data_IF_450236520773
#
_entry.id   IF_450236520773
#
_cell.length_a   1.000
_cell.length_b   1.000
_cell.length_c   1.000
_cell.angle_alpha   90.00
_cell.angle_beta   90.00
_cell.angle_gamma   90.00
#
_symmetry.space_group_name_H-M   'P 1'
#
loop_
_entity.id
_entity.type
_entity.pdbx_description
1 polymer ?
#
# COMPACT_ATOMS: atom_id res chain seq x y z
N UNK A 1 0.10 -35.61 18.87
CA UNK A 1 1.28 -36.32 18.14
C UNK A 1 1.49 -34.97 17.30
N UNK A 2 2.22 -33.83 17.51
CA UNK A 2 2.78 -32.67 16.87
C UNK A 2 4.08 -32.17 17.10
N UNK A 3 4.89 -32.91 17.26
CA UNK A 3 6.45 -32.66 17.41
C UNK A 3 7.06 -33.83 16.65
N UNK A 4 7.09 -33.62 15.01
CA UNK A 4 8.02 -33.90 14.48
C UNK A 4 8.98 -32.88 13.89
N UNK A 5 10.65 -32.83 14.30
CA UNK A 5 11.56 -31.83 13.96
C UNK A 5 11.48 -31.90 12.46
N UNK A 6 11.12 -30.49 11.57
CA UNK A 6 10.85 -30.50 10.15
C UNK A 6 12.84 -31.01 10.01
N UNK A 7 12.97 -32.11 8.94
CA UNK A 7 14.04 -32.54 8.45
C UNK A 7 14.41 -31.17 7.25
N UNK A 8 15.85 -31.05 7.78
CA UNK A 8 16.74 -30.65 7.22
C UNK A 8 16.99 -28.49 6.86
N UNK A 9 17.23 -27.97 8.19
CA UNK A 9 17.86 -26.79 8.14
C UNK A 9 19.75 -27.47 7.99
N UNK A 10 20.49 -26.66 7.33
CA UNK A 10 22.05 -26.83 7.18
C UNK A 10 21.92 -26.18 9.06
N UNK A 11 23.09 -27.28 9.85
CA UNK A 11 23.41 -26.45 11.05
C UNK A 11 24.12 -25.14 10.63
N UNK A 12 23.84 -24.34 11.54
CA UNK A 12 24.31 -22.82 11.63
C UNK A 12 24.00 -21.96 10.31
N UNK A 13 23.16 -21.55 10.00
CA UNK A 13 22.43 -20.21 9.21
C UNK A 13 21.02 -20.39 9.91
N UNK A 14 21.02 -18.36 9.77
CA UNK A 14 19.45 -18.16 10.81
C UNK A 14 18.47 -19.00 9.58
N UNK A 15 17.56 -19.39 10.18
CA UNK A 15 16.62 -19.26 9.38
C UNK A 15 15.69 -18.30 8.28
N UNK A 16 15.49 -18.37 7.26
CA UNK A 16 14.73 -17.09 6.65
C UNK A 16 13.85 -17.07 6.18
N UNK A 17 12.65 -16.46 6.66
CA UNK A 17 10.86 -16.93 6.54
C UNK A 17 10.91 -16.31 5.04
N UNK A 18 11.85 -15.23 4.15
CA UNK A 18 11.82 -14.93 3.14
C UNK A 18 12.10 -16.01 1.69
N UNK A 19 12.29 -17.45 2.16
CA UNK A 19 13.22 -18.10 1.62
C UNK A 19 12.10 -18.98 1.35
N UNK A 20 10.83 -18.94 2.19
CA UNK A 20 9.34 -19.57 1.92
C UNK A 20 8.51 -19.33 0.73
N UNK A 21 9.06 -18.17 0.35
CA UNK A 21 7.96 -17.57 -0.76
C UNK A 21 8.92 -16.78 -1.85
N UNK A 22 7.97 -16.97 -3.06
CA UNK A 22 8.81 -16.67 -4.16
C UNK A 22 8.34 -15.36 -4.78
N UNK A 23 7.81 -14.46 -3.91
CA UNK A 23 7.66 -13.17 -3.86
C UNK A 23 7.50 -12.33 -2.58
N UNK A 24 7.41 -10.94 -2.04
CA UNK A 24 6.88 -10.68 -0.87
C UNK A 24 6.14 -9.42 -0.58
N UNK A 25 5.63 -8.84 0.35
CA UNK A 25 4.78 -7.67 0.45
C UNK A 25 3.78 -7.44 -0.29
N UNK A 26 3.24 -5.78 -1.03
CA UNK A 26 2.59 -5.70 -1.93
C UNK A 26 3.44 -6.50 -3.49
N UNK A 27 4.16 -6.03 -3.23
CA UNK A 27 4.70 -6.67 -5.12
C UNK A 27 4.51 -8.25 -5.48
N UNK A 28 4.20 -8.98 -4.40
CA UNK A 28 2.89 -9.87 -5.01
C UNK A 28 1.64 -10.27 -5.47
N UNK A 29 1.14 -8.90 -5.66
CA UNK A 29 0.05 -8.67 -6.11
C UNK A 29 -0.08 -8.88 -7.74
N UNK A 30 -1.24 -9.23 -8.31
CA UNK A 30 -1.22 -9.39 -9.76
C UNK A 30 -1.42 -8.06 -10.33
N UNK A 31 -0.61 -8.68 -11.40
CA UNK A 31 -0.23 -7.50 -12.55
C UNK A 31 -1.57 -6.76 -12.83
N UNK A 32 -2.11 -5.28 -12.84
CA UNK A 32 -3.14 -4.45 -12.99
C UNK A 32 -3.87 -5.06 -14.22
N UNK A 33 -2.81 -4.95 -15.25
CA UNK A 33 -3.46 -5.79 -16.92
C UNK A 33 -4.11 -7.33 -16.23
N UNK A 34 -3.64 -8.00 -15.29
CA UNK A 34 -4.12 -9.13 -15.18
C UNK A 34 -5.15 -8.84 -14.45
N UNK A 35 -5.55 -8.22 -13.86
CA UNK A 35 -6.43 -8.14 -12.73
C UNK A 35 -7.46 -7.76 -13.32
N UNK A 36 -7.31 -6.38 -14.26
CA UNK A 36 -8.39 -6.04 -15.22
C UNK A 36 -9.21 -7.05 -15.96
N UNK A 37 -8.30 -7.93 -16.48
CA UNK A 37 -8.82 -9.13 -17.34
C UNK A 37 -9.87 -10.19 -16.27
N UNK A 38 -9.18 -10.69 -15.62
CA UNK A 38 -9.91 -11.53 -14.65
C UNK A 38 -11.25 -10.44 -14.01
N UNK A 39 -11.58 -9.62 -14.10
CA UNK A 39 -12.52 -8.57 -13.80
C UNK A 39 -13.72 -8.33 -14.66
N UNK A 40 -12.86 -8.23 -15.97
CA UNK A 40 -14.09 -7.71 -17.79
C UNK A 40 -15.21 -8.86 -17.60
N UNK A 41 -15.17 -10.19 -17.16
CA UNK A 41 -16.14 -10.83 -17.63
C UNK A 41 -16.70 -11.43 -16.59
N UNK A 42 -16.89 -10.50 -15.48
CA UNK A 42 -17.24 -10.80 -14.23
C UNK A 42 -18.88 -9.77 -14.60
N UNK A 43 -20.12 -10.93 -14.21
CA UNK A 43 -21.31 -10.29 -14.39
C UNK A 43 -21.82 -8.84 -13.75
N UNK A 44 -21.82 -8.05 -13.85
CA UNK A 44 -22.50 -6.17 -13.46
C UNK A 44 -23.49 -6.85 -12.17
N UNK A 45 -22.80 -6.79 -11.05
CA UNK A 45 -23.18 -7.33 -9.89
C UNK A 45 -25.33 -6.44 -9.83
N UNK A 46 -25.97 -6.72 -9.58
CA UNK A 46 -27.24 -5.83 -9.24
C UNK A 46 -27.17 -4.55 -9.09
N UNK A 47 -28.01 -3.56 -8.61
CA UNK A 47 -27.92 -2.18 -8.55
C UNK A 47 -27.93 -2.54 -6.98
N UNK A 48 -26.94 -2.47 -6.43
CA UNK A 48 -26.73 -2.03 -4.79
C UNK A 48 -26.93 -0.56 -4.23
N UNK A 49 -27.89 -0.22 -4.79
CA UNK A 49 -28.32 1.35 -3.74
C UNK A 49 -26.91 1.62 -2.83
N UNK A 50 -27.02 0.66 -1.96
CA UNK A 50 -26.65 1.23 -0.54
C UNK A 50 -25.11 0.65 -0.61
N UNK A 51 -24.60 0.21 -2.03
CA UNK A 51 -23.16 0.02 -2.11
C UNK A 51 -22.55 1.33 -2.86
N UNK A 52 -21.68 2.26 -1.97
CA UNK A 52 -21.30 3.68 -2.45
C UNK A 52 -20.18 3.56 -3.25
N UNK A 53 -18.85 2.49 -3.03
CA UNK A 53 -17.26 2.26 -3.47
C UNK A 53 -17.95 0.67 -3.90
N UNK A 54 -17.37 -0.05 -5.13
CA UNK A 54 -17.78 -1.18 -5.42
C UNK A 54 -16.29 -1.45 -6.27
N UNK A 55 -15.94 -2.40 -7.21
CA UNK A 55 -14.66 -2.55 -8.01
C UNK A 55 -14.81 -1.58 -9.19
N UNK A 56 -15.92 -0.47 -9.45
CA UNK A 56 -15.68 0.21 -10.74
C UNK A 56 -14.61 1.22 -11.25
N UNK A 57 -14.01 1.81 -9.99
CA UNK A 57 -12.99 3.06 -9.83
C UNK A 57 -11.56 2.16 -8.95
N UNK A 58 -11.45 1.55 -9.08
CA UNK A 58 -10.34 0.62 -7.98
C UNK A 58 -9.72 1.16 -7.20
N UNK A 59 -10.81 2.01 -5.82
CA UNK A 59 -10.87 2.60 -4.73
C UNK A 59 -9.89 1.64 -3.97
N UNK A 60 -9.52 1.86 -2.89
CA UNK A 60 -8.42 0.85 -1.93
C UNK A 60 -9.61 0.21 -1.09
N UNK A 61 -11.29 0.52 -1.09
CA UNK A 61 -11.93 -0.39 0.25
C UNK A 61 -13.40 -0.70 -0.67
N UNK A 62 -14.15 -1.62 -0.46
CA UNK A 62 -15.70 -1.34 -0.32
C UNK A 62 -16.53 -0.32 0.61
N UNK A 63 -17.44 0.25 0.32
CA UNK A 63 -17.86 1.08 1.08
C UNK A 63 -19.62 0.93 0.79
N UNK A 64 -20.27 0.41 2.28
CA UNK A 64 -21.41 0.13 1.87
C UNK A 64 -22.31 0.71 3.36
N UNK A 65 -23.25 1.54 2.44
CA UNK A 65 -24.05 2.59 3.13
C UNK A 65 -25.06 1.88 4.34
N UNK A 66 -25.09 1.90 5.70
CA UNK A 66 -26.10 1.30 6.71
C UNK A 66 -27.25 2.34 6.84
N UNK A 67 -27.28 3.46 7.24
CA UNK A 67 -28.03 4.55 7.39
C UNK A 67 -27.39 5.56 6.97
N UNK A 68 -28.36 6.44 6.90
CA UNK A 68 -28.16 7.77 6.39
C UNK A 68 -26.44 8.82 7.03
N UNK A 69 -26.26 8.11 7.95
CA UNK A 69 -24.72 8.88 8.80
C UNK A 69 -23.64 8.04 8.98
N UNK A 70 -24.23 6.93 8.66
CA UNK A 70 -23.00 5.45 8.63
C UNK A 70 -22.88 4.58 7.74
N UNK A 71 -21.51 4.62 7.29
CA UNK A 71 -20.90 3.92 6.49
C UNK A 71 -19.96 3.06 6.77
N UNK A 72 -20.04 1.26 6.33
CA UNK A 72 -19.07 0.58 6.63
C UNK A 72 -18.34 -0.10 5.47
N UNK A 73 -16.87 0.01 6.24
CA UNK A 73 -15.90 -0.02 4.68
C UNK A 73 -15.45 -1.52 5.29
N UNK A 74 -15.34 -2.22 4.08
CA UNK A 74 -14.10 -3.36 4.05
C UNK A 74 -13.57 -3.20 3.42
N UNK A 75 -12.04 -3.84 3.76
CA UNK A 75 -11.15 -4.33 3.08
C UNK A 75 -10.96 -5.80 3.37
N UNK A 76 -9.76 -6.32 2.01
CA UNK A 76 -8.93 -7.73 2.30
C UNK A 76 -7.44 -7.27 2.06
N UNK A 77 -6.26 -7.40 2.62
CA UNK A 77 -4.95 -7.32 2.28
C UNK A 77 -4.10 -8.19 3.45
N UNK A 78 -3.39 -8.87 1.90
CA UNK A 78 -2.67 -10.35 2.61
C UNK A 78 -1.78 -10.70 1.51
N UNK A 79 -0.22 -10.72 2.01
CA UNK A 79 1.02 -11.37 1.65
C UNK A 79 1.67 -12.30 2.13
N UNK A 80 3.06 -12.52 1.19
CA UNK A 80 4.08 -13.41 1.49
C UNK A 80 5.17 -12.48 2.14
N UNK A 81 6.18 -13.34 3.31
CA UNK A 81 6.78 -12.64 3.65
C UNK A 81 7.92 -11.73 2.98
N UNK A 82 8.66 -10.49 3.42
CA UNK A 82 9.21 -9.52 2.95
C UNK A 82 10.59 -9.57 3.61
N UNK A 83 10.42 -9.76 4.80
CA UNK A 83 11.79 -9.69 5.87
C UNK A 83 11.72 -10.95 6.59
N UNK A 84 12.32 -11.08 7.17
CA UNK A 84 12.95 -12.57 8.13
C UNK A 84 12.10 -12.45 8.84
N UNK A 85 12.25 -11.41 9.96
CA UNK A 85 11.66 -11.37 11.08
C UNK A 85 10.11 -11.31 11.75
N UNK A 86 9.82 -12.48 11.88
CA UNK A 86 8.34 -13.19 12.20
C UNK A 86 7.46 -11.68 12.71
N UNK A 87 7.73 -11.21 13.71
CA UNK A 87 7.02 -10.44 14.72
C UNK A 87 6.78 -8.91 13.51
N UNK A 88 8.01 -8.75 12.65
CA UNK A 88 7.78 -7.31 11.72
C UNK A 88 7.49 -7.68 10.55
N UNK A 89 7.15 -8.83 9.75
CA UNK A 89 6.27 -9.53 9.15
C UNK A 89 4.95 -9.40 9.13
N UNK A 90 4.44 -9.20 10.67
CA UNK A 90 3.44 -9.62 11.32
C UNK A 90 2.67 -7.67 11.30
N UNK A 91 3.73 -7.30 11.71
CA UNK A 91 3.44 -5.79 11.95
C UNK A 91 3.05 -5.21 10.16
N UNK A 92 4.44 -5.35 10.02
CA UNK A 92 3.88 -5.10 8.13
C UNK A 92 3.02 -5.28 7.40
N UNK A 93 2.10 -6.66 7.64
CA UNK A 93 1.08 -6.82 6.67
C UNK A 93 -0.44 -6.25 7.99
N UNK A 94 -0.34 -6.02 8.99
CA UNK A 94 -1.23 -5.72 9.65
C UNK A 94 -1.32 -4.02 9.66
N UNK A 95 -0.27 -3.53 9.36
CA UNK A 95 -0.10 -1.89 8.69
C UNK A 95 -0.74 -1.51 7.46
N UNK A 96 -0.56 -2.47 6.32
CA UNK A 96 -0.92 -2.47 5.26
C UNK A 96 -2.58 -2.29 5.09
N UNK A 97 -3.22 -3.51 5.25
CA UNK A 97 -4.16 -3.76 5.41
C UNK A 97 -5.23 -2.91 5.89
N UNK A 98 -4.83 -2.35 7.26
CA UNK A 98 -5.68 -0.99 7.92
C UNK A 98 -5.41 0.33 7.43
N UNK A 99 -4.42 0.02 6.76
CA UNK A 99 -4.03 1.38 5.47
C UNK A 99 -5.43 2.12 4.71
N UNK A 100 -6.09 0.42 4.04
CA UNK A 100 -6.94 0.82 3.01
C UNK A 100 -8.56 1.51 3.53
N UNK A 101 -8.73 1.60 5.23
CA UNK A 101 -9.83 2.25 5.42
C UNK A 101 -8.97 3.47 6.52
N UNK A 102 -8.22 3.78 6.62
CA UNK A 102 -8.13 5.10 6.63
C UNK A 102 -7.72 5.85 5.25
N UNK A 103 -7.19 5.45 3.99
CA UNK A 103 -7.40 5.84 2.80
C UNK A 103 -8.84 6.10 2.26
N UNK A 104 -9.65 5.55 2.31
CA UNK A 104 -10.89 6.12 2.71
C UNK A 104 -11.67 7.52 3.30
N UNK A 105 -10.80 7.72 4.22
CA UNK A 105 -10.97 8.85 5.39
C UNK A 105 -11.92 7.98 6.81
N UNK A 106 -12.20 6.44 6.77
CA UNK A 106 -12.52 6.25 7.95
C UNK A 106 -11.70 5.67 9.04
N UNK A 107 -12.55 5.09 9.98
CA UNK A 107 -11.70 4.89 11.30
C UNK A 107 -11.74 3.47 11.62
N UNK A 108 -10.99 2.51 11.78
CA UNK A 108 -10.87 1.03 11.88
C UNK A 108 -11.80 0.92 12.75
N UNK A 109 -12.26 -0.33 13.17
CA UNK A 109 -13.25 -0.72 13.88
C UNK A 109 -13.18 -2.09 14.54
N UNK A 110 -12.58 -3.02 13.81
CA UNK A 110 -12.12 -4.74 14.02
C UNK A 110 -11.12 -4.88 13.14
N UNK A 111 -10.37 -6.22 13.34
CA UNK A 111 -9.53 -6.77 11.93
C UNK A 111 -10.14 -8.02 11.97
N UNK A 112 -10.06 -9.21 11.27
CA UNK A 112 -10.17 -10.63 11.06
C UNK A 112 -8.99 -11.48 10.22
N UNK A 113 -8.16 -12.05 10.97
CA UNK A 113 -6.59 -12.55 10.53
C UNK A 113 -6.96 -13.49 9.51
N UNK A 114 -5.69 -13.39 7.95
CA UNK A 114 -5.95 -14.18 7.46
C UNK A 114 -4.40 -14.63 7.47
N UNK A 115 -4.85 -16.05 7.95
CA UNK A 115 -3.27 -17.06 7.65
C UNK A 115 -3.04 -18.03 7.13
N UNK A 116 -2.06 -18.31 5.94
CA UNK A 116 -1.68 -19.27 5.38
C UNK A 116 -0.41 -20.02 5.64
N UNK A 117 -0.01 -21.18 5.96
CA UNK A 117 1.14 -21.44 6.77
C UNK A 117 1.96 -22.90 6.26
N UNK A 118 2.60 -22.76 5.91
CA UNK A 118 3.42 -24.15 5.40
C UNK A 118 3.74 -24.73 6.65
N UNK A 119 2.81 -26.05 7.06
CA UNK A 119 2.74 -26.64 7.86
C UNK A 119 4.53 -27.86 7.52
N UNK A 120 5.19 -27.99 9.14
CA UNK A 120 5.97 -28.68 8.87
C UNK A 120 6.97 -28.10 8.35
N UNK A 121 6.84 -27.03 7.73
CA UNK A 121 8.16 -26.40 7.34
C UNK A 121 8.67 -24.68 8.23
N UNK A 122 7.66 -24.10 8.59
CA UNK A 122 7.62 -23.25 9.40
C UNK A 122 7.22 -23.77 10.84
N UNK A 123 8.73 -23.37 11.65
CA UNK A 123 8.22 -23.63 13.31
C UNK A 123 6.81 -22.95 13.83
N UNK A 124 6.00 -23.58 14.90
CA UNK A 124 5.10 -22.41 15.41
C UNK A 124 5.05 -21.32 16.08
N UNK A 125 6.61 -21.73 16.84
CA UNK A 125 7.22 -20.61 17.58
C UNK A 125 6.95 -18.73 16.33
N UNK A 126 7.37 -19.23 15.35
CA UNK A 126 7.61 -18.25 14.36
C UNK A 126 5.86 -17.67 14.40
N UNK A 127 5.25 -18.72 13.75
CA UNK A 127 3.55 -18.32 13.42
C UNK A 127 3.22 -17.32 14.38
N UNK A 128 3.59 -17.70 15.32
CA UNK A 128 3.10 -16.67 17.27
C UNK A 128 3.28 -15.18 16.95
N UNK A 129 4.53 -15.31 16.54
CA UNK A 129 5.48 -14.13 16.55
C UNK A 129 5.03 -13.15 15.51
N UNK A 130 4.28 -13.66 14.03
CA UNK A 130 3.94 -12.89 13.24
C UNK A 130 2.33 -12.77 13.56
N UNK A 131 1.91 -13.14 14.55
CA UNK A 131 0.14 -13.55 14.97
C UNK A 131 0.84 -12.13 16.20
N UNK A 132 1.45 -12.16 16.88
CA UNK A 132 1.94 -10.82 17.73
C UNK A 132 2.04 -9.58 17.19
N UNK A 133 3.27 -9.65 16.30
CA UNK A 133 3.22 -8.63 15.41
C UNK A 133 1.81 -7.73 15.15
N UNK A 134 1.31 -8.57 14.67
CA UNK A 134 -0.64 -8.27 13.66
C UNK A 134 -1.16 -7.51 14.85
N UNK A 135 -1.30 -7.91 16.01
CA UNK A 135 -2.04 -7.80 17.09
C UNK A 135 -1.42 -6.58 18.21
N UNK A 136 0.10 -6.65 17.82
CA UNK A 136 0.68 -4.87 18.47
C UNK A 136 0.12 -3.82 17.33
N UNK A 137 0.25 -3.95 16.22
CA UNK A 137 -0.47 -3.00 15.11
C UNK A 137 -1.45 -2.96 15.16
N UNK A 138 -2.91 -3.82 15.61
CA UNK A 138 -4.11 -3.84 15.95
C UNK A 138 -4.73 -2.86 17.40
N UNK A 139 -3.66 -3.31 17.94
CA UNK A 139 -3.74 -2.44 19.35
C UNK A 139 -3.63 -1.36 18.96
N UNK A 140 -2.04 -0.87 18.53
CA UNK A 140 -2.09 0.80 18.30
C UNK A 140 -2.85 1.43 17.41
N UNK A 141 -3.65 0.66 16.38
CA UNK A 141 -4.40 1.06 15.77
C UNK A 141 -5.85 1.50 16.42
N UNK A 142 -5.76 0.90 18.05
CA UNK A 142 -7.03 0.87 18.82
C UNK A 142 -7.97 -0.35 18.43
N UNK A 143 -8.05 -0.93 18.11
CA UNK A 143 -8.68 -2.07 17.50
C UNK A 143 -8.27 -3.32 17.74
N UNK A 144 -9.21 -4.54 18.18
CA UNK A 144 -9.24 -6.13 18.20
C UNK A 144 -8.86 -6.62 16.73
N UNK A 145 -7.99 -7.79 16.91
CA UNK A 145 -7.84 -8.77 15.94
C UNK A 145 -9.18 -10.14 16.40
N UNK A 146 -10.76 -9.72 16.11
CA UNK A 146 -11.60 -10.46 16.59
C UNK A 146 -11.59 -11.71 16.45
N UNK A 147 -10.64 -12.75 15.25
CA UNK A 147 -10.76 -13.94 15.28
C UNK A 147 -10.08 -14.33 13.58
N UNK A 148 -10.58 -14.88 12.74
CA UNK A 148 -10.12 -14.67 11.55
C UNK A 148 -10.14 -16.53 10.98
N UNK A 149 -9.07 -16.97 9.71
CA UNK A 149 -9.29 -18.15 9.35
C UNK A 149 -7.71 -18.62 8.73
N UNK A 150 -7.49 -20.16 9.43
CA UNK A 150 -5.77 -20.47 8.86
C UNK A 150 -5.86 -21.47 8.02
N UNK A 151 -5.34 -21.69 7.32
CA UNK A 151 -5.15 -23.19 6.23
C UNK A 151 -3.36 -22.85 6.39
N UNK A 152 -3.57 -24.84 6.12
CA UNK A 152 -2.58 -24.98 5.68
C UNK A 152 -1.85 -24.83 4.13
N UNK A 153 -0.66 -23.87 3.59
CA UNK A 153 -0.99 -23.32 2.44
C UNK A 153 1.21 -23.55 1.99
N UNK A 154 1.46 -23.46 1.15
CA UNK A 154 2.74 -23.90 0.22
C UNK A 154 3.62 -23.00 1.20
N UNK A 155 3.04 -22.01 1.05
CA UNK A 155 4.05 -20.42 1.48
C UNK A 155 3.37 -20.02 2.28
N UNK A 156 4.02 -18.91 3.28
CA UNK A 156 3.55 -18.37 4.20
C UNK A 156 2.81 -16.76 3.69
N UNK A 157 1.29 -17.07 4.44
CA UNK A 157 0.49 -15.37 3.91
C UNK A 157 -0.05 -15.23 5.09
N UNK A 158 0.07 -14.02 5.69
CA UNK A 158 -0.49 -13.26 5.74
C UNK A 158 -1.17 -12.25 5.98
N UNK A 159 -2.06 -11.96 6.64
CA UNK A 159 -2.58 -10.52 6.37
C UNK A 159 -4.10 -9.86 7.07
N UNK A 160 -5.04 -9.13 7.09
CA UNK A 160 -6.20 -9.15 7.77
C UNK A 160 -7.25 -8.85 6.54
N UNK A 161 -8.42 -9.16 7.05
CA UNK A 161 -9.77 -8.82 6.83
C UNK A 161 -9.83 -7.55 7.80
N UNK A 162 -10.35 -6.03 7.52
CA UNK A 162 -10.40 -5.23 7.97
C UNK A 162 -11.60 -4.40 8.14
N UNK A 163 -12.81 -4.19 8.97
CA UNK A 163 -13.82 -3.38 8.92
C UNK A 163 -13.55 -1.78 9.53
N UNK A 164 -14.16 -1.32 8.86
CA UNK A 164 -14.36 0.38 9.62
C UNK A 164 -15.53 0.98 9.23
N UNK A 165 -15.27 2.34 9.75
CA UNK A 165 -16.55 2.63 9.51
C UNK A 165 -16.22 4.27 9.30
N UNK A 166 -16.96 5.22 8.80
CA UNK A 166 -17.38 6.52 8.49
C UNK A 166 -18.45 7.12 7.82
N UNK A 167 -18.38 8.58 8.43
CA UNK A 167 -19.90 8.98 7.65
C UNK A 167 -19.70 9.26 6.08
N UNK A 168 -21.14 8.88 5.43
CA UNK A 168 -20.88 9.34 4.00
C UNK A 168 -20.18 11.08 3.48
N UNK A 169 -20.26 11.54 3.96
CA UNK A 169 -19.62 12.82 4.05
C UNK A 169 -17.77 12.99 4.42
N UNK A 170 -17.72 11.93 4.53
CA UNK A 170 -16.30 11.75 5.11
C UNK A 170 -15.47 11.02 3.89
N UNK A 171 -16.11 10.38 3.21
CA UNK A 171 -15.85 9.23 2.31
C UNK A 171 -14.87 10.08 1.37
N UNK A 172 -13.30 9.63 1.10
CA UNK A 172 -12.70 9.73 -0.12
C UNK A 172 -12.70 8.89 -1.12
N UNK A 173 -12.73 8.95 -1.90
CA UNK A 173 -12.23 8.09 -3.60
C UNK A 173 -11.53 8.54 -4.33
N UNK A 174 -11.26 7.94 -4.72
CA UNK A 174 -10.12 8.10 -6.16
C UNK A 174 -10.81 9.03 -7.67
N UNK A 175 -12.05 8.83 -7.52
CA UNK A 175 -13.12 9.64 -8.55
C UNK A 175 -13.19 11.23 -8.23
N UNK A 176 -12.93 11.36 -7.34
CA UNK A 176 -13.37 12.71 -6.51
C UNK A 176 -11.86 14.03 -6.66
N UNK A 177 -10.75 13.77 -6.81
CA UNK A 177 -10.30 15.05 -7.57
C UNK A 177 -10.20 15.82 -8.27
N UNK A 178 -10.17 17.27 -8.13
CA UNK A 178 -10.26 18.03 -9.05
C UNK A 178 -9.18 18.56 -9.65
N UNK A 179 -9.89 19.39 -11.23
CA UNK A 179 -8.78 19.98 -12.00
C UNK A 179 -8.27 21.39 -10.83
N UNK A 180 -6.48 21.46 -10.55
CA UNK A 180 -5.71 22.46 -9.79
C UNK A 180 -5.72 21.60 -8.56
N UNK A 181 -6.39 20.73 -8.16
CA UNK A 181 -5.67 20.25 -6.53
C UNK A 181 -4.09 20.06 -6.65
N UNK A 182 -3.93 20.46 -5.80
CA UNK A 182 -2.49 20.15 -5.30
C UNK A 182 -2.19 18.48 -4.64
N UNK A 183 -0.98 17.43 -5.36
CA UNK A 183 -0.82 16.00 -4.85
C UNK A 183 0.22 16.40 -3.31
N UNK A 184 -0.18 15.95 -2.48
CA UNK A 184 0.46 15.18 -1.22
C UNK A 184 0.59 13.86 -1.15
N UNK A 185 2.27 13.14 -1.13
CA UNK A 185 2.02 12.04 -0.96
C UNK A 185 3.17 12.23 0.91
N UNK A 186 2.70 11.20 1.65
CA UNK A 186 2.79 11.26 3.01
C UNK A 186 4.20 10.65 3.54
N UNK A 187 4.18 9.60 2.81
CA UNK A 187 5.66 8.92 2.86
C UNK A 187 6.77 8.66 2.02
N UNK A 188 7.79 9.24 2.39
CA UNK A 188 8.88 8.12 1.11
C UNK A 188 9.08 6.88 0.38
N UNK A 189 9.14 7.04 -0.71
CA UNK A 189 9.29 5.74 -1.95
C UNK A 189 10.54 5.32 -1.68
N UNK A 190 10.87 3.98 -2.14
CA UNK A 190 11.77 3.02 -2.34
C UNK A 190 11.88 1.85 -1.42
N UNK A 191 10.40 1.61 -0.75
CA UNK A 191 10.50 -0.17 -0.38
C UNK A 191 10.75 -1.07 -1.15
N UNK A 192 10.59 -1.31 -2.45
CA UNK A 192 10.31 -2.25 -3.20
C UNK A 192 12.03 -2.70 -3.41
N UNK A 193 12.49 -1.11 -3.68
CA UNK A 193 14.05 -1.46 -3.98
C UNK A 193 14.91 -1.67 -2.39
N UNK A 194 14.31 -1.63 -1.21
CA UNK A 194 15.18 -1.96 -0.29
C UNK A 194 14.53 -3.46 -0.03
N UNK A 195 13.49 -3.82 -0.17
CA UNK A 195 13.65 -4.84 -0.34
C UNK A 195 13.92 -6.09 -1.31
N UNK A 196 14.29 -5.58 -2.54
CA UNK A 196 15.32 -6.10 -3.32
C UNK A 196 16.67 -6.31 -3.17
N UNK A 197 17.07 -5.25 -2.51
CA UNK A 197 18.57 -5.31 -1.81
C UNK A 197 18.40 -5.99 -0.59
N UNK A 198 17.82 -6.07 0.04
CA UNK A 198 17.73 -6.76 1.45
C UNK A 198 17.34 -8.26 0.92
N UNK A 199 16.77 -8.76 -0.43
CA UNK A 199 16.72 -10.13 -0.56
C UNK A 199 18.35 -10.57 -0.67
N UNK A 200 19.35 -9.72 -1.59
CA UNK A 200 20.32 -9.66 -1.93
C UNK A 200 21.62 -9.71 -0.88
N UNK A 201 21.51 -9.86 0.20
CA UNK A 201 22.01 -9.26 1.60
C UNK A 201 22.70 -8.07 1.46
N UNK A 202 22.08 -6.72 0.66
CA UNK A 202 23.14 -5.58 0.32
C UNK A 202 22.33 -4.65 0.88
N UNK A 203 21.39 -4.72 1.75
CA UNK A 203 20.72 -3.48 2.63
C UNK A 203 21.54 -3.03 3.63
N UNK A 204 21.94 -2.14 4.06
CA UNK A 204 22.71 -1.00 5.29
C UNK A 204 21.32 -1.77 6.47
N UNK A 205 22.16 -2.36 8.13
CA UNK A 205 21.46 -1.88 8.76
C UNK A 205 20.42 -0.94 9.27
N UNK A 206 21.10 0.29 8.48
CA UNK A 206 20.52 1.36 8.89
C UNK A 206 19.25 1.72 8.13
N UNK A 207 19.49 1.67 6.77
CA UNK A 207 18.53 0.99 6.04
C UNK A 207 17.43 0.04 6.21
N UNK A 208 17.48 -0.93 6.95
CA UNK A 208 16.76 -2.16 7.01
C UNK A 208 15.93 -0.73 8.01
N UNK A 209 16.30 -0.46 9.44
CA UNK A 209 15.48 -0.28 10.35
C UNK A 209 14.67 1.34 9.81
N UNK A 210 14.86 1.86 8.91
CA UNK A 210 13.84 2.69 7.82
C UNK A 210 13.04 2.15 7.21
N UNK A 211 13.13 1.53 6.89
CA UNK A 211 12.39 0.33 5.79
C UNK A 211 11.63 0.21 6.67
N UNK A 212 11.81 -0.61 7.64
CA UNK A 212 10.43 -1.36 8.60
C UNK A 212 9.93 0.37 9.62
N UNK A 213 10.58 0.72 9.86
CA UNK A 213 9.99 2.03 10.44
C UNK A 213 8.58 2.55 9.51
N UNK A 214 8.89 3.11 7.99
CA UNK A 214 8.45 3.71 7.12
C UNK A 214 7.15 2.19 7.13
N UNK A 215 7.03 0.92 6.79
CA UNK A 215 6.22 0.32 6.51
C UNK A 215 5.49 0.47 8.07
N UNK A 216 5.46 0.44 9.28
CA UNK A 216 4.99 0.16 10.21
C UNK A 216 4.30 1.18 10.70
N UNK A 217 4.44 2.23 9.99
CA UNK A 217 3.81 3.47 10.63
C UNK A 217 2.39 3.78 10.45
N UNK A 218 1.70 3.59 11.26
CA UNK A 218 0.29 3.63 10.38
C UNK A 218 -0.33 4.47 9.96
N UNK A 219 -1.28 4.89 8.73
CA UNK A 219 -1.51 6.07 8.08
C UNK A 219 -3.12 6.77 8.46
N UNK A 220 -2.55 6.97 10.06
CA UNK A 220 -4.14 7.02 11.21
C UNK A 220 -4.45 8.95 10.41
N UNK A 221 -3.95 9.77 9.92
CA UNK A 221 -4.28 11.46 9.40
C UNK A 221 -5.35 10.75 7.94
N UNK A 222 -5.41 9.57 7.58
CA UNK A 222 -6.68 9.63 6.19
C UNK A 222 -7.99 9.80 6.89
N UNK A 223 -8.35 9.45 8.75
CA UNK A 223 -9.59 9.32 9.30
C UNK A 223 -9.66 11.42 9.64
N UNK A 224 -8.76 11.93 9.87
CA UNK A 224 -8.55 13.45 9.45
C UNK A 224 -8.85 14.48 8.51
N UNK A 225 -7.83 14.18 7.36
CA UNK A 225 -8.08 14.46 5.90
C UNK A 225 -9.61 14.10 5.37
N UNK A 226 -9.77 12.77 5.98
CA UNK A 226 -11.74 12.65 5.00
C UNK A 226 -12.50 13.66 6.08
N UNK A 227 -12.40 14.36 6.92
CA UNK A 227 -13.31 15.45 7.64
C UNK A 227 -12.96 16.67 6.89
N UNK A 228 -11.51 17.01 6.05
CA UNK A 228 -11.48 17.97 5.40
C UNK A 228 -11.92 18.22 4.39
N UNK A 229 -12.76 19.58 4.02
CA UNK A 229 -13.59 19.99 2.87
C UNK A 229 -12.67 20.42 1.68
N UNK A 230 -11.57 20.73 2.19
CA UNK A 230 -10.58 21.23 1.10
C UNK A 230 -9.95 19.45 0.38
N UNK A 231 -9.68 18.74 1.11
CA UNK A 231 -9.46 17.24 0.32
C UNK A 231 -9.88 16.73 -0.03
N UNK A 232 -10.37 16.48 -1.78
CA UNK A 232 -11.00 15.86 -2.78
C UNK A 232 -10.99 14.32 -2.77
N UNK A 233 -9.58 13.84 -2.47
CA UNK A 233 -9.37 12.28 -2.96
C UNK A 233 -8.05 11.88 -2.11
N UNK A 234 -8.19 10.78 -2.04
CA UNK A 234 -7.04 10.39 -1.08
C UNK A 234 -7.02 8.84 -1.40
N UNK A 235 -6.03 7.69 -1.84
CA UNK A 235 -5.72 6.94 -1.63
C UNK A 235 -4.78 6.59 -1.22
N UNK A 236 -3.74 5.32 -0.93
CA UNK A 236 -2.75 5.01 -0.25
C UNK A 236 -1.48 4.10 -1.78
N UNK A 237 -0.79 4.43 -1.55
CA UNK A 237 0.29 3.92 -2.44
C UNK A 237 1.14 2.67 -2.32
N UNK A 238 0.40 1.65 -2.53
CA UNK A 238 0.76 0.54 -2.55
C UNK A 238 1.65 -0.78 -3.68
N UNK A 239 1.21 -1.80 -3.87
CA UNK A 239 1.67 -2.78 -4.45
C UNK A 239 1.95 -2.21 -6.47
N UNK A 240 1.21 -1.39 -6.99
CA UNK A 240 1.29 -0.45 -8.12
C UNK A 240 2.52 0.59 -8.49
N UNK A 241 2.92 1.45 -7.21
CA UNK A 241 4.05 2.60 -7.29
C UNK A 241 3.22 4.05 -7.45
N UNK A 242 3.96 4.56 -7.36
CA UNK A 242 3.05 6.20 -7.55
C UNK A 242 2.79 6.38 -8.68
N UNK A 243 2.97 5.61 -9.87
CA UNK A 243 2.59 5.90 -11.26
C UNK A 243 1.17 4.62 -10.92
N UNK A 244 1.15 3.89 -10.64
CA UNK A 244 -0.07 3.30 -10.53
C UNK A 244 -1.62 4.11 -9.89
N UNK A 245 -1.00 3.41 -8.84
CA UNK A 245 -1.75 4.75 -8.20
C UNK A 245 -2.16 6.33 -8.56
N UNK A 246 -1.67 6.94 -8.92
CA UNK A 246 -2.15 8.22 -9.52
C UNK A 246 -3.10 8.18 -10.37
N UNK A 247 -2.48 6.77 -11.45
CA UNK A 247 -3.31 6.61 -12.47
C UNK A 247 -4.50 6.36 -12.20
N UNK A 248 -4.56 5.37 -11.07
CA UNK A 248 -5.83 5.25 -10.70
C UNK A 248 -6.96 6.95 -10.45
N UNK A 249 -6.42 7.33 -9.49
CA UNK A 249 -6.94 8.79 -9.03
C UNK A 249 -7.19 9.65 -10.38
N UNK A 250 -6.38 9.61 -11.25
CA UNK A 250 -6.46 10.39 -12.69
C UNK A 250 -7.59 9.87 -13.70
N UNK A 251 -7.44 8.80 -13.46
CA UNK A 251 -8.90 7.47 -14.32
C UNK A 251 -10.21 8.00 -13.77
N UNK A 252 -10.34 7.63 -12.32
CA UNK A 252 -11.41 8.01 -11.75
C UNK A 252 -12.40 9.04 -11.64
N UNK A 253 -11.52 10.37 -11.33
CA UNK A 253 -11.90 11.34 -11.77
C UNK A 253 -11.62 12.35 -12.85
N UNK A 254 -11.03 11.53 -14.59
CA UNK A 254 -11.14 11.97 -15.40
C UNK A 254 -10.40 12.63 -15.87
N UNK A 255 -8.83 13.27 -15.63
CA UNK A 255 -8.14 14.31 -15.00
C UNK A 255 -6.43 14.30 -15.82
N UNK A 256 -5.69 14.64 -15.59
CA UNK A 256 -4.60 14.55 -16.02
C UNK A 256 -3.56 14.72 -14.76
N UNK A 257 -2.74 13.56 -14.39
CA UNK A 257 -1.99 13.82 -13.05
C UNK A 257 -0.35 14.50 -13.61
N UNK A 258 -0.41 15.66 -12.95
CA UNK A 258 1.20 15.76 -13.32
C UNK A 258 2.30 15.96 -12.23
N UNK A 259 2.94 14.82 -12.43
CA UNK A 259 3.95 14.73 -11.22
C UNK A 259 5.04 15.25 -11.23
N UNK A 260 5.93 16.14 -10.24
CA UNK A 260 7.36 16.55 -10.41
C UNK A 260 8.09 15.29 -9.64
N UNK A 261 8.56 14.53 -10.61
CA UNK A 261 9.63 13.58 -9.94
C UNK A 261 10.75 13.96 -8.91
N UNK A 262 11.21 15.56 -9.07
CA UNK A 262 12.24 16.03 -8.06
C UNK A 262 11.51 16.12 -6.97
N UNK A 263 10.76 16.67 -7.04
CA UNK A 263 10.06 16.76 -5.49
C UNK A 263 9.31 15.68 -4.71
N UNK A 264 9.43 14.14 -5.77
CA UNK A 264 9.15 13.18 -4.71
C UNK A 264 10.26 12.55 -3.23
N UNK A 265 9.46 12.35 -2.02
CA UNK A 265 10.17 12.16 -1.02
C UNK A 265 10.54 10.52 -1.40
N UNK A 266 11.80 10.33 -0.71
CA UNK A 266 12.67 8.69 -1.30
C UNK A 266 13.52 8.37 0.05
N UNK A 267 13.39 7.11 0.39
CA UNK A 267 14.19 6.66 1.24
C UNK A 267 15.55 7.07 1.27
N UNK A 268 16.70 7.01 1.90
CA UNK A 268 17.94 7.32 2.26
C UNK A 268 18.52 6.90 1.29
N UNK A 269 18.87 5.40 0.80
CA UNK A 269 19.27 4.26 -0.13
C UNK A 269 18.68 4.55 -1.66
N UNK A 270 17.35 4.92 -1.20
CA UNK A 270 16.83 4.58 -2.83
C UNK A 270 17.20 4.81 -4.08
N UNK A 271 17.75 5.62 -4.25
CA UNK A 271 18.22 6.61 -5.66
C UNK A 271 19.88 5.53 -5.98
N UNK A 272 20.97 5.32 -4.54
CA UNK A 272 21.63 4.54 -4.79
C UNK A 272 21.17 2.90 -5.25
N UNK A 273 20.55 2.56 -4.56
CA UNK A 273 19.69 0.96 -5.01
C UNK A 273 19.16 1.47 -6.51
N UNK A 274 18.86 1.93 -6.63
CA UNK A 274 17.75 2.08 -8.01
C UNK A 274 19.31 2.28 -9.18
N UNK A 275 20.12 3.05 -8.79
CA UNK A 275 21.47 2.86 -10.01
C UNK A 275 22.19 2.22 -9.92
N UNK A 276 22.27 0.98 -9.08
CA UNK A 276 22.91 -0.16 -8.69
C UNK A 276 21.93 -1.72 -9.11
N UNK A 277 20.83 -1.11 -9.66
CA UNK A 277 19.62 -2.07 -10.50
C UNK A 277 19.32 -2.69 -9.55
N UNK A 278 18.77 -2.90 -8.34
CA UNK A 278 18.36 -3.43 -7.18
C UNK A 278 16.82 -2.60 -7.70
N UNK A 279 16.04 -3.27 -8.15
CA UNK A 279 14.67 -3.47 -9.08
C UNK A 279 13.81 -5.00 -8.93
N UNK A 280 12.74 -4.56 -8.36
CA UNK A 280 11.70 -5.65 -8.06
C UNK A 280 11.10 -6.19 -9.18
N UNK A 281 10.94 -7.50 -9.54
CA UNK A 281 10.05 -7.90 -11.33
C UNK A 281 8.54 -7.14 -10.88
N UNK A 282 8.35 -6.72 -10.49
CA UNK A 282 6.88 -5.89 -9.82
C UNK A 282 7.26 -4.79 -10.60
N UNK A 283 8.29 -3.99 -10.14
CA UNK A 283 8.55 -2.86 -11.02
C UNK A 283 8.30 -2.65 -12.24
N UNK A 284 9.10 -3.77 -13.07
CA UNK A 284 8.68 -4.28 -14.52
C UNK A 284 7.28 -4.06 -15.01
N UNK A 285 6.69 -5.50 -14.31
CA UNK A 285 5.06 -5.89 -14.54
C UNK A 285 4.38 -4.14 -14.65
N UNK A 286 4.99 -3.55 -13.04
CA UNK A 286 4.25 -2.40 -13.44
C UNK A 286 3.78 -1.33 -14.86
N UNK A 287 5.09 -1.31 -14.91
CA UNK A 287 5.47 -0.64 -16.17
C UNK A 287 5.29 -0.90 -17.41
N UNK A 288 5.17 -2.26 -17.61
CA UNK A 288 4.41 -2.82 -18.81
C UNK A 288 2.82 -3.12 -18.65
N UNK A 289 1.64 -2.59 -17.29
CA UNK A 289 0.71 -2.96 -17.24
C UNK A 289 0.25 -1.58 -17.32
N UNK A 290 1.00 -0.21 -17.24
CA UNK A 290 0.26 0.74 -17.61
C UNK A 290 1.57 1.90 -17.93
N UNK A 291 2.27 1.77 -18.54
CA UNK A 291 3.64 2.95 -19.27
C UNK A 291 2.68 3.88 -20.24
N UNK A 292 1.87 2.90 -21.11
CA UNK A 292 1.48 3.88 -22.31
C UNK A 292 0.37 4.82 -21.99
N UNK A 293 0.19 4.99 -20.81
CA UNK A 293 -0.73 6.08 -19.82
C UNK A 293 0.05 7.11 -19.00
N UNK A 294 1.99 6.67 -19.44
CA UNK A 294 2.53 7.91 -18.40
C UNK A 294 3.34 7.97 -19.87
N UNK A 295 3.35 9.61 -19.33
CA UNK A 295 4.34 10.53 -20.50
C UNK A 295 5.26 10.83 -19.52
N UNK A 296 6.62 10.22 -19.91
CA UNK A 296 7.92 10.45 -19.33
C UNK A 296 8.86 11.80 -20.40
N UNK A 297 9.56 12.57 -19.90
CA UNK A 297 10.42 13.27 -20.64
C UNK A 297 11.26 12.35 -21.70
N UNK A 298 12.19 12.76 -22.85
CA UNK A 298 12.25 11.68 -23.46
C UNK A 298 14.07 11.24 -23.41
N UNK A 299 14.74 11.81 -22.36
CA UNK A 299 15.99 11.42 -21.44
C UNK A 299 15.49 10.97 -20.25
N UNK A 300 14.35 10.52 -19.69
CA UNK A 300 13.83 10.43 -18.48
C UNK A 300 15.31 8.73 -17.93
N UNK A 301 15.92 8.85 -16.78
CA UNK A 301 16.88 8.01 -16.44
C UNK A 301 15.75 6.27 -16.35
N UNK A 302 16.06 5.36 -16.72
CA UNK A 302 15.68 4.00 -16.33
C UNK A 302 15.48 4.15 -14.91
N UNK A 303 16.28 4.62 -14.30
CA UNK A 303 16.74 4.36 -12.54
C UNK A 303 15.50 5.08 -11.87
N UNK A 304 15.20 6.14 -12.41
CA UNK A 304 14.11 6.96 -12.20
C UNK A 304 12.42 6.46 -12.02
N UNK A 305 12.98 5.93 -13.72
CA UNK A 305 11.27 5.40 -14.12
C UNK A 305 11.24 3.91 -12.63
N UNK A 306 12.34 3.49 -12.74
CA UNK A 306 12.19 2.08 -11.85
C UNK A 306 11.76 2.90 -10.38
N UNK A 307 12.14 3.67 -10.04
CA UNK A 307 11.31 4.24 -8.29
C UNK A 307 10.06 5.01 -8.65
N UNK A 308 9.68 5.56 -9.62
CA UNK A 308 8.24 5.39 -9.60
C UNK A 308 7.27 4.56 -9.59
N UNK A 309 7.80 3.57 -10.45
CA UNK A 309 7.10 2.31 -10.51
C UNK A 309 7.43 1.13 -9.57
N UNK A 310 8.42 1.38 -8.40
CA UNK A 310 8.35 0.73 -7.07
C UNK A 310 7.02 0.37 -6.39
N UNK A 311 6.89 -0.90 -6.34
CA UNK A 311 5.99 -1.43 -5.57
C UNK A 311 6.01 -0.60 -4.01
N UNK A 312 5.36 -0.15 -3.51
CA UNK A 312 5.23 0.15 -1.74
C UNK A 312 4.76 -0.78 -1.24
N UNK A 313 5.11 -1.08 -0.04
CA UNK A 313 4.55 -1.96 1.14
C UNK A 313 4.10 -0.78 2.30
N UNK A 314 2.97 -0.87 2.48
CA UNK A 314 2.55 0.16 3.69
C UNK A 314 3.19 1.68 3.25
N UNK A 315 2.56 1.80 2.03
CA UNK A 315 3.36 3.29 1.67
C UNK A 315 2.36 4.38 2.41
N UNK A 316 2.61 5.83 1.64
CA UNK A 316 2.07 7.08 2.31
C UNK A 316 0.64 6.83 1.83
N UNK A 317 0.08 8.30 2.20
CA UNK A 317 -1.09 8.37 1.32
C UNK A 317 -0.88 9.48 0.22
N UNK A 318 -1.30 9.19 -0.32
CA UNK A 318 -1.19 10.89 -2.13
C UNK A 318 -2.58 10.91 -1.92
N UNK A 319 -2.61 12.46 -1.45
CA UNK A 319 -3.82 13.19 -1.18
C UNK A 319 -3.83 14.30 -2.27
N UNK A 320 -5.41 14.31 -2.83
CA UNK A 320 -5.66 15.53 -4.04
C UNK A 320 -6.23 16.49 -3.06
N UNK A 321 -5.89 17.93 -2.85
CA UNK A 321 -6.54 18.87 -1.96
C UNK A 321 -5.98 20.16 -2.71
N UNK A 322 -7.52 21.16 -2.54
CA UNK A 322 -7.27 22.61 -3.01
C UNK A 322 -5.67 23.16 -2.78
N UNK A 323 -5.79 24.04 -3.61
CA UNK A 323 -3.78 24.16 -3.84
C UNK A 323 -3.88 25.64 -3.07
N UNK A 324 -4.76 26.15 -2.49
CA UNK A 324 -4.78 27.31 -1.46
C UNK A 324 -5.02 26.58 0.16
N UNK A 325 -5.23 25.35 0.13
CA UNK A 325 -5.08 24.77 1.10
C UNK A 325 -3.32 23.39 1.55
N UNK A 326 -3.33 23.54 0.39
CA UNK A 326 -1.87 22.11 0.68
C UNK A 326 -0.50 22.02 2.07
N UNK A 327 -0.44 23.83 1.40
CA UNK A 327 1.10 24.11 2.42
C UNK A 327 0.27 23.79 4.06
N UNK A 328 -0.84 24.35 4.33
CA UNK A 328 -1.61 23.97 5.60
C UNK A 328 -1.70 22.62 6.36
N UNK A 329 -2.17 21.68 4.99
CA UNK A 329 -2.21 20.70 5.16
C UNK A 329 -0.79 19.83 5.42
N UNK A 330 0.19 20.06 4.45
CA UNK A 330 1.33 19.29 4.00
C UNK A 330 2.19 19.80 6.02
N UNK A 331 2.12 20.69 6.42
CA UNK A 331 2.04 21.42 7.94
C UNK A 331 1.77 20.34 8.95
N UNK A 332 0.31 20.42 8.76
CA UNK A 332 -0.32 19.39 9.46
C UNK A 332 -0.15 17.75 9.54
N UNK A 333 0.21 17.41 8.38
CA UNK A 333 0.93 15.59 8.17
C UNK A 333 2.24 15.54 8.52
N UNK A 334 2.85 17.17 8.59
CA UNK A 334 4.27 16.85 9.30
C UNK A 334 4.45 16.68 10.52
N UNK A 335 3.26 17.53 11.10
CA UNK A 335 2.95 17.39 12.82
C UNK A 335 2.68 16.16 13.23
N UNK A 336 1.78 15.48 12.55
CA UNK A 336 1.16 14.71 12.56
C UNK A 336 2.34 12.82 12.79
N UNK A 337 3.29 13.01 12.06
CA UNK A 337 4.66 11.98 12.64
C UNK A 337 4.97 11.45 10.99
N UNK A 338 4.38 12.56 9.64
CA UNK A 338 5.18 12.31 8.58
C UNK A 338 5.80 13.26 8.18
N UNK A 339 7.14 13.31 8.40
CA UNK A 339 8.34 14.70 8.03
C UNK A 339 8.51 14.04 6.93
N UNK A 340 8.64 13.11 6.19
CA UNK A 340 9.00 13.11 4.84
C UNK A 340 7.56 13.53 3.80
N UNK A 341 6.46 14.15 4.14
CA UNK A 341 5.17 14.38 3.34
C UNK A 341 5.94 15.48 2.45
N UNK A 342 5.45 15.37 1.20
CA UNK A 342 6.18 16.49 0.28
C UNK A 342 4.40 16.71 -0.95
N UNK A 343 4.52 18.39 -1.16
CA UNK A 343 3.30 17.98 -2.52
C UNK A 343 4.69 17.97 -3.68
N UNK A 344 3.95 16.92 -4.48
CA UNK A 344 4.79 15.97 -5.69
C UNK A 344 3.89 16.04 -6.70
N UNK A 345 3.06 17.25 -6.87
CA UNK A 345 2.85 17.19 -8.12
C UNK A 345 0.67 18.12 -8.03
N UNK A 346 0.29 18.07 -9.32
CA UNK A 346 -1.39 18.61 -9.08
C UNK A 346 -1.74 17.97 -10.11
N UNK A 347 -3.48 17.92 -10.66
CA UNK A 347 -4.08 17.23 -11.18
C UNK A 347 -4.44 18.38 -11.85
N UNK A 348 -4.94 18.54 -13.07
CA UNK A 348 -5.20 19.34 -14.29
C UNK A 348 -6.40 18.27 -15.27
N UNK A 349 -6.97 19.26 -15.72
CA UNK A 349 -7.76 19.05 -16.67
C UNK A 349 -6.94 18.99 -18.23
N UNK A 350 -7.51 17.37 -18.74
CA UNK A 350 -6.87 16.59 -19.94
C UNK A 350 -7.70 14.69 -19.84
N UNK A 351 -7.01 14.33 -20.70
CA UNK A 351 -7.09 12.71 -21.07
C UNK A 351 -6.70 12.40 -19.71
N UNK A 352 -7.21 11.14 -19.39
CA UNK A 352 -6.44 10.70 -18.29
C UNK A 352 -5.23 9.84 -18.43
N UNK A 353 -4.29 10.69 -17.35
CA UNK A 353 -3.08 9.73 -17.31
C UNK A 353 -2.02 10.52 -16.73
N UNK A 354 -0.64 9.80 -16.45
CA UNK A 354 0.39 10.68 -15.49
C UNK A 354 1.40 11.73 -16.58
N UNK A 355 1.71 12.71 -16.54
CA UNK A 355 2.66 13.12 -16.88
C UNK A 355 3.46 14.13 -16.29
N UNK A 356 5.12 13.31 -15.96
CA UNK A 356 6.03 13.45 -15.76
C UNK A 356 7.12 14.06 -15.83
N UNK A 357 7.22 15.03 -15.24
CA UNK A 357 8.67 16.50 -14.89
C UNK A 357 9.73 16.14 -13.89
N UNK A 358 10.96 16.84 -14.26
CA UNK A 358 11.73 16.75 -13.46
C UNK A 358 12.82 16.03 -13.70
#
# INVERSE_FOLDING_TARGET
MLDKPAAGAPSGAPFRLTSLAHGGGCGCKLAPSVLRELLAEQPAGGPFERLLVGTETGDDAAVYQLDDETCLIATTDFFMPMVDDPYEFGRIAATNAISDVYAMGGKPLMALAILGMPLGKLPTAMVREILKGGQAIAAEAGIPVAGGHSIDAPEPIYGLAVIGTASPATIRKNSTARAGDALILTKALGVGLYSAAFKKEALPPAAYAEMIGSMTTLNRIGTELGRRAEVHAVTDVTGFGILGHGLEVARGSSLTLHLDADALPVLAEAERLAREGFVTGASHRNWASYGEAVALPDDFPDWRRHLLTDPQTSGGLLVACEPGAASTLLAEIRAAGYPSAAVIGRMAEGAPGVVVSG
#
